data_IF_704526215663
#
_entry.id   IF_704526215663
#
_cell.length_a   1.000
_cell.length_b   1.000
_cell.length_c   1.000
_cell.angle_alpha   90.00
_cell.angle_beta   90.00
_cell.angle_gamma   90.00
#
_symmetry.space_group_name_H-M   'P 1'
#
loop_
_entity.id
_entity.type
_entity.pdbx_description
1 polymer ?
#
# COMPACT_ATOMS: atom_id res chain seq x y z
N UNK A 1 -8.80 16.68 -3.51
CA UNK A 1 -8.76 15.26 -3.16
C UNK A 1 -8.47 14.82 -4.25
N UNK A 2 -7.37 13.83 -4.11
CA UNK A 2 -6.34 12.64 -4.97
C UNK A 2 -7.31 11.81 -5.61
N UNK A 3 -7.24 11.87 -7.21
CA UNK A 3 -8.24 11.36 -8.41
C UNK A 3 -9.78 11.55 -7.74
N UNK A 4 -10.45 12.67 -7.49
CA UNK A 4 -11.53 12.95 -7.28
C UNK A 4 -12.38 13.16 -8.33
N UNK A 5 -12.00 12.83 -9.78
CA UNK A 5 -12.41 12.42 -11.45
C UNK A 5 -12.59 11.28 -11.25
N UNK A 6 -11.64 10.27 -10.83
CA UNK A 6 -11.71 8.77 -11.11
C UNK A 6 -12.14 8.04 -10.10
N UNK A 7 -12.23 8.27 -9.34
CA UNK A 7 -12.72 7.89 -7.63
C UNK A 7 -13.96 8.25 -7.09
N UNK A 8 -15.36 7.78 -7.10
CA UNK A 8 -16.42 8.61 -6.76
C UNK A 8 -16.04 8.42 -5.17
N UNK A 9 -15.67 9.35 -4.36
CA UNK A 9 -15.23 9.39 -3.19
C UNK A 9 -16.42 10.40 -2.24
N UNK A 10 -17.41 10.84 -3.42
CA UNK A 10 -18.61 11.11 -2.93
C UNK A 10 -19.54 10.27 -2.48
N UNK A 11 -19.18 9.15 -3.01
CA UNK A 11 -19.95 7.89 -2.25
C UNK A 11 -19.50 7.63 -0.93
N UNK A 12 -18.60 7.65 -0.50
CA UNK A 12 -18.18 7.76 1.15
C UNK A 12 -18.35 8.97 1.52
N UNK A 13 -18.48 9.95 0.94
CA UNK A 13 -18.84 11.50 1.73
C UNK A 13 -20.63 11.23 1.98
N UNK A 14 -20.95 10.78 0.97
CA UNK A 14 -22.77 10.21 1.48
C UNK A 14 -23.39 9.34 2.34
N UNK A 15 -21.92 8.23 2.67
CA UNK A 15 -22.37 7.39 3.45
C UNK A 15 -21.88 7.10 4.68
N UNK A 16 -20.93 8.28 5.02
CA UNK A 16 -20.34 7.78 6.60
C UNK A 16 -19.84 9.65 6.75
N UNK A 17 -20.10 9.23 8.73
CA UNK A 17 -19.83 10.61 9.05
C UNK A 17 -18.55 10.29 9.82
N UNK A 18 -18.00 11.63 10.61
CA UNK A 18 -17.46 11.10 11.72
C UNK A 18 -18.57 11.80 12.62
N UNK A 19 -17.64 10.69 13.76
CA UNK A 19 -18.65 10.94 15.18
C UNK A 19 -17.60 10.89 15.82
N UNK A 20 -17.66 11.82 17.05
CA UNK A 20 -16.50 12.34 18.58
C UNK A 20 -17.17 11.54 19.27
N UNK A 21 -18.18 11.27 19.48
CA UNK A 21 -18.50 10.42 20.55
C UNK A 21 -20.08 9.59 20.68
N UNK A 22 -19.41 8.46 19.94
CA UNK A 22 -20.68 7.40 19.47
C UNK A 22 -21.23 6.90 20.75
N UNK A 23 -22.72 6.92 21.22
CA UNK A 23 -23.55 6.57 22.82
C UNK A 23 -23.73 5.42 22.42
N UNK A 24 -23.85 4.67 21.29
CA UNK A 24 -24.10 3.05 21.01
C UNK A 24 -23.08 2.63 21.07
N UNK A 25 -21.74 2.83 21.18
CA UNK A 25 -20.65 2.19 21.46
C UNK A 25 -19.88 1.93 22.81
N UNK A 26 -19.46 0.69 23.76
CA UNK A 26 -18.91 0.85 24.78
C UNK A 26 -17.79 1.25 24.46
N UNK A 27 -17.32 2.30 25.16
CA UNK A 27 -16.14 3.50 25.66
C UNK A 27 -16.58 4.86 24.38
N UNK A 28 -16.99 4.88 23.54
CA UNK A 28 -17.51 5.94 22.76
C UNK A 28 -16.74 6.38 21.74
N UNK A 29 -15.92 5.38 21.23
CA UNK A 29 -14.91 5.73 20.35
C UNK A 29 -15.26 6.59 19.63
N UNK A 30 -14.19 7.60 18.94
CA UNK A 30 -14.30 8.32 17.97
C UNK A 30 -13.99 7.69 16.82
N UNK A 31 -14.36 7.67 15.36
CA UNK A 31 -14.26 7.56 14.02
C UNK A 31 -15.40 7.70 13.19
N UNK A 32 -15.09 7.10 11.31
CA UNK A 32 -15.99 7.37 10.85
C UNK A 32 -17.19 5.93 10.92
N UNK A 33 -18.61 6.29 11.07
CA UNK A 33 -19.83 5.59 10.76
C UNK A 33 -20.66 5.57 9.88
N UNK A 34 -21.41 4.74 9.67
CA UNK A 34 -22.75 4.80 8.38
C UNK A 34 -23.48 5.41 8.66
N UNK A 35 -23.73 6.53 7.82
CA UNK A 35 -24.98 7.48 8.25
C UNK A 35 -26.73 6.50 8.05
N UNK A 36 -27.23 6.63 8.85
CA UNK A 36 -28.37 6.21 9.69
C UNK A 36 -29.53 6.80 8.16
N UNK A 37 -29.89 5.84 7.00
CA UNK A 37 -30.48 6.13 5.79
C UNK A 37 -31.32 5.01 5.62
N UNK A 38 -32.56 4.71 6.31
CA UNK A 38 -33.44 3.38 6.23
C UNK A 38 -33.54 3.59 4.96
N UNK A 39 -33.91 4.30 3.69
CA UNK A 39 -34.27 4.41 2.39
C UNK A 39 -33.10 3.90 1.39
N UNK A 40 -31.95 3.88 2.22
CA UNK A 40 -30.61 3.58 1.46
C UNK A 40 -29.50 2.19 1.58
N UNK A 41 -29.64 1.71 0.26
CA UNK A 41 -28.32 0.53 0.47
C UNK A 41 -27.12 0.50 0.64
N UNK A 42 -26.25 1.14 1.96
CA UNK A 42 -25.07 1.11 1.83
C UNK A 42 -24.22 -0.09 0.93
N UNK A 43 -24.54 -0.86 1.37
CA UNK A 43 -24.07 -2.00 0.54
C UNK A 43 -23.67 -1.98 -0.95
N UNK A 44 -24.92 -1.60 -1.36
CA UNK A 44 -24.58 -1.60 -3.21
C UNK A 44 -23.80 -0.43 -3.72
N UNK A 45 -23.69 0.71 -2.69
CA UNK A 45 -23.04 2.14 -2.96
C UNK A 45 -21.52 1.42 -2.54
N UNK A 46 -21.25 0.94 -1.94
CA UNK A 46 -19.45 0.74 -1.39
C UNK A 46 -19.21 -0.46 -2.38
N UNK A 47 -20.13 -1.30 -2.94
CA UNK A 47 -20.05 -2.59 -3.96
C UNK A 47 -19.29 -1.14 -5.30
N UNK A 48 -20.47 0.08 -5.44
CA UNK A 48 -19.98 0.31 -6.47
C UNK A 48 -18.85 1.74 -6.63
N UNK A 49 -18.44 1.47 -5.46
CA UNK A 49 -17.26 1.90 -5.22
C UNK A 49 -15.65 1.61 -5.15
N UNK A 50 -15.67 0.22 -4.83
CA UNK A 50 -14.93 -0.69 -5.13
C UNK A 50 -14.58 -0.64 -6.11
N UNK A 51 -15.43 -1.21 -6.85
CA UNK A 51 -15.89 -1.73 -8.43
C UNK A 51 -14.97 -0.06 -9.17
N UNK A 52 -15.28 0.76 -8.74
CA UNK A 52 -15.00 2.10 -9.76
C UNK A 52 -13.34 2.19 -9.40
N UNK A 53 -13.41 1.92 -8.01
CA UNK A 53 -11.33 2.05 -7.51
C UNK A 53 -10.89 0.95 -8.13
N UNK A 54 -10.94 -0.04 -7.95
CA UNK A 54 -10.29 -1.36 -9.01
C UNK A 54 -10.23 -0.94 -10.55
N UNK A 55 -11.22 -0.65 -10.66
CA UNK A 55 -11.28 -0.43 -12.51
C UNK A 55 -10.20 0.74 -12.35
N UNK A 56 -10.14 1.81 -11.64
CA UNK A 56 -9.16 2.55 -11.60
C UNK A 56 -7.56 2.21 -11.39
N UNK A 57 -7.51 1.63 -10.77
CA UNK A 57 -6.35 0.66 -10.63
C UNK A 57 -5.29 0.33 -11.41
N UNK A 58 -6.50 -0.54 -12.26
CA UNK A 58 -6.17 -1.63 -13.44
C UNK A 58 -5.74 -0.34 -14.55
N UNK A 59 -6.52 0.49 -15.02
CA UNK A 59 -6.34 1.25 -15.73
C UNK A 59 -4.68 1.96 -15.64
N UNK A 60 -4.52 2.11 -14.61
CA UNK A 60 -3.46 2.97 -14.66
C UNK A 60 -2.19 2.25 -14.61
N UNK A 61 -2.39 1.10 -13.86
CA UNK A 61 -1.21 -0.16 -14.33
C UNK A 61 -0.84 -0.39 -15.43
N UNK A 62 -2.07 -0.43 -16.04
CA UNK A 62 -1.77 -0.54 -17.88
C UNK A 62 -1.44 0.06 -18.38
N UNK A 63 -1.77 1.45 -18.12
CA UNK A 63 -1.19 2.94 -18.69
C UNK A 63 0.42 2.87 -18.60
N UNK A 64 0.32 2.40 -17.18
CA UNK A 64 2.01 2.44 -16.51
C UNK A 64 2.60 1.56 -17.77
N UNK A 65 2.04 0.33 -17.41
CA UNK A 65 3.05 -0.90 -18.31
C UNK A 65 3.12 -0.84 -19.66
N UNK A 66 2.22 -0.06 -20.15
CA UNK A 66 2.69 0.62 -21.72
C UNK A 66 3.78 1.17 -22.21
N UNK A 67 4.38 1.73 -21.08
CA UNK A 67 5.82 2.62 -21.40
C UNK A 67 6.72 1.67 -21.13
N UNK A 68 7.09 0.51 -21.27
CA UNK A 68 8.18 -0.55 -20.95
C UNK A 68 7.57 -1.51 -22.48
N UNK A 69 8.56 -2.40 -22.66
CA UNK A 69 8.60 -3.11 -23.85
C UNK A 69 7.88 -4.36 -23.13
N UNK A 70 6.78 -4.98 -24.25
CA UNK A 70 5.77 -6.42 -23.64
C UNK A 70 7.21 -7.45 -23.24
N UNK A 71 8.31 -7.73 -24.07
CA UNK A 71 9.83 -8.46 -23.54
C UNK A 71 11.06 -8.08 -23.51
N UNK A 72 11.23 -8.01 -21.91
CA UNK A 72 12.53 -7.86 -21.43
C UNK A 72 13.61 -8.79 -21.81
N UNK A 73 14.76 -8.10 -22.65
CA UNK A 73 15.72 -9.17 -22.54
C UNK A 73 15.65 -9.42 -21.02
N UNK A 74 16.29 -10.79 -20.42
CA UNK A 74 16.88 -10.38 -18.91
C UNK A 74 18.52 -10.46 -19.24
N UNK A 75 18.62 -9.63 -18.09
CA UNK A 75 20.24 -10.12 -18.09
C UNK A 75 20.45 -11.36 -17.08
N UNK A 76 21.65 -11.44 -18.18
CA UNK A 76 22.42 -12.68 -17.93
C UNK A 76 23.44 -12.51 -16.58
N UNK A 77 24.23 -10.73 -16.92
CA UNK A 77 25.06 -10.57 -15.63
C UNK A 77 24.95 -9.22 -15.91
N UNK A 78 25.32 -8.80 -14.76
CA UNK A 78 25.41 -7.39 -14.47
C UNK A 78 24.32 -6.36 -13.54
N UNK A 79 24.27 -5.66 -12.75
CA UNK A 79 23.70 -4.73 -12.49
C UNK A 79 22.37 -4.57 -12.18
N UNK A 80 21.60 -4.68 -12.12
CA UNK A 80 19.46 -4.72 -11.69
C UNK A 80 19.40 -3.36 -11.51
N UNK A 81 19.63 -2.62 -10.97
CA UNK A 81 19.48 -1.01 -10.32
C UNK A 81 20.80 -0.09 -10.23
N UNK A 82 20.77 0.57 -10.21
CA UNK A 82 21.94 1.99 -10.44
C UNK A 82 22.26 2.03 -9.50
N UNK A 83 23.87 2.60 -9.14
CA UNK A 83 24.50 2.83 -7.93
C UNK A 83 23.82 3.87 -7.43
N UNK A 84 23.22 4.79 -7.83
CA UNK A 84 22.61 5.96 -6.87
C UNK A 84 21.95 5.30 -6.39
N UNK A 85 20.95 4.54 -6.78
CA UNK A 85 19.81 3.80 -6.02
C UNK A 85 20.19 2.93 -4.82
N UNK A 86 21.58 2.82 -4.91
CA UNK A 86 22.41 1.52 -3.82
C UNK A 86 22.92 2.90 -2.61
N UNK A 87 23.22 3.69 -3.32
CA UNK A 87 23.43 4.59 -2.34
C UNK A 87 22.76 5.30 -1.84
N UNK A 88 21.62 5.36 -2.11
CA UNK A 88 20.62 5.93 -1.61
C UNK A 88 20.13 5.19 -0.18
N UNK A 89 19.74 3.85 -0.85
CA UNK A 89 19.04 2.35 -0.09
C UNK A 89 19.97 1.92 0.63
N UNK A 90 21.32 2.19 1.59
CA UNK A 90 22.18 1.02 1.80
C UNK A 90 21.79 0.21 2.90
N UNK A 91 20.58 0.38 3.69
CA UNK A 91 20.41 -0.76 4.54
C UNK A 91 19.72 -1.85 3.83
N UNK A 92 19.32 -1.33 2.61
CA UNK A 92 18.41 -2.48 1.52
C UNK A 92 18.94 -2.74 0.39
N UNK A 93 19.89 -2.00 -0.46
CA UNK A 93 20.62 -2.07 -1.50
C UNK A 93 22.20 -2.12 -0.77
N UNK A 94 22.92 -3.39 -1.83
CA UNK A 94 24.17 -3.74 -1.90
C UNK A 94 24.58 -4.21 -3.11
N UNK A 95 26.06 -4.35 -3.04
CA UNK A 95 26.18 -4.53 -4.36
C UNK A 95 26.32 -6.18 -4.32
N UNK A 96 25.79 -6.62 -3.62
CA UNK A 96 25.35 -8.15 -3.54
C UNK A 96 24.34 -8.69 -4.20
N UNK A 97 22.82 -7.45 -3.88
CA UNK A 97 21.80 -7.78 -4.00
C UNK A 97 21.10 -6.61 -5.64
N UNK A 98 22.67 -5.93 -6.00
CA UNK A 98 22.52 -5.23 -7.39
C UNK A 98 22.73 -6.42 -8.20
N UNK A 99 22.97 -8.14 -8.34
CA UNK A 99 23.76 -8.60 -8.91
C UNK A 99 22.64 -9.51 -9.75
N UNK A 100 22.65 -9.53 -11.09
CA UNK A 100 21.48 -10.66 -11.30
C UNK A 100 21.59 -11.86 -11.13
N UNK A 101 23.05 -12.28 -10.86
CA UNK A 101 23.52 -13.67 -10.63
C UNK A 101 23.26 -14.14 -8.76
N UNK A 102 23.08 -13.11 -8.33
CA UNK A 102 22.65 -13.33 -6.62
C UNK A 102 21.23 -13.41 -6.79
N UNK A 103 20.08 -12.58 -7.70
CA UNK A 103 18.90 -13.17 -7.63
C UNK A 103 18.66 -14.96 -8.54
N UNK A 104 19.16 -14.95 -9.12
CA UNK A 104 19.21 -16.48 -9.96
C UNK A 104 19.87 -17.58 -9.09
N UNK A 105 20.70 -17.11 -7.92
CA UNK A 105 21.49 -17.91 -6.78
C UNK A 105 20.45 -18.53 -5.78
N UNK A 106 19.26 -16.94 -5.38
CA UNK A 106 18.36 -17.14 -4.00
C UNK A 106 17.48 -17.97 -4.50
N UNK A 107 16.88 -18.04 -5.92
CA UNK A 107 15.86 -18.23 -6.53
C UNK A 107 16.28 -20.33 -6.94
N UNK A 108 17.78 -20.65 -6.99
CA UNK A 108 17.52 -21.94 -7.19
C UNK A 108 17.94 -22.61 -5.97
N UNK A 109 18.42 -21.78 -4.95
CA UNK A 109 18.40 -22.55 -3.76
C UNK A 109 17.34 -23.26 -2.82
N UNK A 110 17.11 -24.44 -2.11
CA UNK A 110 15.99 -25.05 -1.47
C UNK A 110 15.14 -23.77 -0.32
N UNK A 111 16.16 -23.11 0.42
CA UNK A 111 16.37 -21.48 1.29
C UNK A 111 16.33 -20.16 1.03
N UNK A 112 16.29 -19.94 -0.57
CA UNK A 112 16.82 -18.83 -0.58
C UNK A 112 16.64 -18.02 0.11
N UNK A 113 17.25 -16.84 0.08
CA UNK A 113 17.51 -15.53 1.27
C UNK A 113 16.50 -14.42 0.41
N UNK A 114 14.98 -14.97 1.27
CA UNK A 114 13.86 -14.19 1.11
C UNK A 114 14.33 -12.88 2.05
N UNK A 115 14.83 -12.73 2.78
CA UNK A 115 15.36 -11.16 3.71
C UNK A 115 16.03 -10.59 2.94
N UNK A 116 16.70 -10.86 1.87
CA UNK A 116 17.72 -10.31 1.17
C UNK A 116 17.09 -9.85 0.18
N UNK A 117 16.16 -10.44 -0.86
CA UNK A 117 15.11 -10.05 -1.28
C UNK A 117 13.92 -8.74 -1.75
N UNK A 118 13.66 -9.21 -0.68
CA UNK A 118 11.96 -8.33 -0.43
C UNK A 118 12.20 -6.79 -0.34
N UNK A 119 13.49 -6.69 0.78
CA UNK A 119 13.70 -5.03 0.87
C UNK A 119 13.75 -4.55 -0.22
N UNK A 120 14.84 -5.30 -1.67
CA UNK A 120 14.55 -4.74 -2.90
C UNK A 120 13.85 -4.41 -3.38
N UNK A 121 12.54 -4.91 -3.66
CA UNK A 121 11.83 -5.34 -4.32
C UNK A 121 10.68 -4.09 -4.02
N UNK A 122 11.07 -4.06 -2.59
CA UNK A 122 9.83 -2.76 -2.07
C UNK A 122 10.59 -1.50 -2.62
N UNK A 123 11.93 -1.42 -2.89
CA UNK A 123 12.49 0.05 -3.21
C UNK A 123 12.34 0.26 -4.24
N UNK A 124 12.17 -0.51 -5.10
CA UNK A 124 12.43 -0.52 -6.58
C UNK A 124 10.73 -0.10 -7.40
N UNK A 125 9.99 -0.95 -5.99
CA UNK A 125 8.22 -0.33 -6.74
C UNK A 125 7.99 1.36 -6.30
N UNK A 126 8.80 1.85 -4.88
CA UNK A 126 8.86 3.20 -4.28
C UNK A 126 9.06 3.94 -5.50
N UNK A 127 10.57 3.37 -5.63
CA UNK A 127 11.68 4.26 -6.80
C UNK A 127 11.21 4.56 -8.21
N UNK A 128 9.97 3.58 -8.48
CA UNK A 128 9.90 3.57 -10.23
C UNK A 128 11.02 2.94 -10.90
N UNK A 129 11.70 1.79 -10.49
CA UNK A 129 12.26 1.01 -10.87
C UNK A 129 11.70 -0.29 -11.67
N UNK A 130 10.61 -0.13 -12.58
CA UNK A 130 10.00 -1.10 -12.97
C UNK A 130 10.80 -1.88 -14.13
N UNK A 131 11.35 -1.45 -14.80
CA UNK A 131 12.43 -2.31 -16.13
C UNK A 131 12.92 -3.30 -15.08
N UNK A 132 13.65 -2.75 -14.08
CA UNK A 132 14.00 -4.02 -13.50
C UNK A 132 13.66 -5.19 -12.43
N UNK A 133 12.65 -5.03 -12.04
CA UNK A 133 11.18 -5.59 -11.41
C UNK A 133 10.57 -6.23 -13.15
N UNK A 134 10.43 -5.26 -14.08
CA UNK A 134 9.36 -6.61 -15.42
C UNK A 134 10.81 -7.59 -15.69
N UNK A 135 11.72 -7.13 -15.69
CA UNK A 135 13.05 -8.33 -15.92
C UNK A 135 13.51 -9.30 -15.00
N UNK A 136 13.26 -8.84 -13.75
CA UNK A 136 13.05 -9.81 -12.98
C UNK A 136 12.11 -11.31 -12.70
N UNK A 137 10.70 -10.58 -13.35
CA UNK A 137 8.83 -11.03 -13.40
C UNK A 137 9.20 -11.74 -14.33
N UNK A 138 10.05 -11.60 -15.77
CA UNK A 138 9.95 -12.48 -17.07
C UNK A 138 11.74 -13.46 -17.08
N UNK A 139 12.12 -13.30 -16.28
CA UNK A 139 13.54 -14.06 -16.30
C UNK A 139 13.45 -15.48 -16.12
N UNK A 140 14.34 -16.50 -16.61
CA UNK A 140 13.30 -17.89 -16.44
C UNK A 140 13.74 -18.59 -15.79
N UNK A 141 14.94 -18.32 -14.61
CA UNK A 141 15.49 -19.01 -14.12
C UNK A 141 15.29 -18.40 -12.65
N UNK A 142 14.18 -17.09 -12.60
CA UNK A 142 13.64 -16.56 -11.29
C UNK A 142 12.26 -16.76 -11.38
N UNK A 143 11.49 -17.29 -10.41
CA UNK A 143 9.89 -17.81 -10.32
C UNK A 143 9.61 -16.97 -8.79
N UNK A 144 9.41 -15.51 -9.63
CA UNK A 144 8.81 -14.83 -8.17
C UNK A 144 7.32 -15.48 -7.77
N UNK A 145 6.67 -15.89 -8.82
CA UNK A 145 5.08 -16.36 -8.35
C UNK A 145 5.13 -17.13 -7.43
N UNK A 146 5.70 -18.30 -6.86
CA UNK A 146 6.00 -19.16 -6.21
C UNK A 146 6.02 -18.31 -4.57
N UNK A 147 7.55 -17.54 -4.45
CA UNK A 147 7.95 -16.82 -3.58
C UNK A 147 6.42 -15.90 -3.01
N UNK A 148 6.29 -14.77 -4.23
CA UNK A 148 4.96 -14.44 -3.58
C UNK A 148 3.98 -14.93 -3.25
N UNK A 149 3.33 -16.19 -3.77
CA UNK A 149 2.16 -17.04 -2.75
C UNK A 149 2.67 -17.82 -1.89
N UNK A 150 3.70 -18.22 -1.59
CA UNK A 150 4.23 -18.72 -0.13
C UNK A 150 3.35 -18.08 1.21
N UNK A 151 2.89 -16.89 1.00
CA UNK A 151 2.45 -16.44 2.36
C UNK A 151 1.31 -16.96 2.46
N UNK A 152 0.55 -17.83 1.98
CA UNK A 152 -0.96 -18.46 2.20
C UNK A 152 -1.05 -18.98 3.17
N UNK A 153 0.24 -20.62 3.51
CA UNK A 153 0.09 -21.31 4.03
C UNK A 153 0.74 -21.91 5.23
N UNK A 154 1.80 -20.90 5.64
CA UNK A 154 3.44 -21.62 6.37
C UNK A 154 3.11 -20.83 7.38
N UNK A 155 3.40 -18.97 7.61
CA UNK A 155 3.42 -18.11 8.96
C UNK A 155 2.32 -17.63 9.44
N UNK A 156 2.48 -17.35 10.69
CA UNK A 156 1.62 -16.57 11.17
C UNK A 156 1.73 -14.97 11.42
N UNK A 157 2.51 -14.52 10.76
CA UNK A 157 3.29 -13.54 10.89
C UNK A 157 2.98 -12.81 8.98
N UNK A 158 2.57 -11.65 8.79
CA UNK A 158 2.48 -10.71 7.20
C UNK A 158 3.68 -10.18 7.06
N UNK A 159 4.78 -10.79 7.03
CA UNK A 159 5.90 -10.48 6.37
C UNK A 159 5.90 -10.73 4.72
N UNK A 160 6.11 -9.75 4.23
CA UNK A 160 6.13 -9.64 2.62
C UNK A 160 6.08 -8.49 1.74
N UNK A 161 6.25 -8.09 0.56
CA UNK A 161 5.55 -7.56 -0.28
C UNK A 161 3.94 -6.99 -0.24
N UNK A 162 3.56 -7.89 -0.14
CA UNK A 162 1.80 -7.86 -0.01
C UNK A 162 1.55 -6.70 1.30
N UNK A 163 2.66 -6.42 2.32
CA UNK A 163 2.83 -5.66 3.32
C UNK A 163 2.48 -3.78 3.09
N UNK A 164 3.67 -3.81 2.28
CA UNK A 164 3.90 -2.33 1.20
C UNK A 164 2.58 -2.32 0.46
N UNK A 165 1.76 -3.45 -0.15
CA UNK A 165 0.54 -3.37 -0.64
C UNK A 165 -0.64 -2.55 0.40
N UNK A 166 -0.69 -3.79 1.24
CA UNK A 166 -2.10 -3.73 2.46
C UNK A 166 -1.64 -1.88 3.22
N UNK A 167 -0.34 -1.60 3.73
CA UNK A 167 -0.16 -0.35 4.43
C UNK A 167 -0.48 1.27 3.23
N UNK A 168 -0.05 0.70 2.28
CA UNK A 168 -0.42 2.11 1.11
C UNK A 168 -1.87 1.84 1.06
N UNK A 169 -2.11 1.05 0.74
CA UNK A 169 -3.91 1.10 0.50
C UNK A 169 -4.54 1.54 1.76
N UNK A 170 -4.49 0.91 2.72
CA UNK A 170 -4.61 1.38 3.97
C UNK A 170 -4.49 2.77 4.30
N UNK A 171 -3.37 3.44 4.27
CA UNK A 171 -3.08 4.58 4.62
C UNK A 171 -4.05 5.57 3.42
N UNK A 172 -4.02 5.23 2.47
CA UNK A 172 -4.68 6.09 1.27
C UNK A 172 -5.89 6.15 1.68
N UNK A 173 -6.77 4.94 1.51
CA UNK A 173 -8.43 4.90 1.98
C UNK A 173 -8.05 5.82 3.38
N UNK A 174 -7.85 5.62 4.14
CA UNK A 174 -7.96 6.55 5.76
C UNK A 174 -8.04 7.91 5.11
N UNK A 175 -6.76 8.28 4.99
CA UNK A 175 -6.56 9.47 4.39
C UNK A 175 -7.87 10.85 3.51
N UNK A 176 -7.89 9.55 2.35
CA UNK A 176 -8.62 10.15 1.48
C UNK A 176 -10.11 10.19 2.23
N UNK A 177 -10.93 9.02 2.76
CA UNK A 177 -11.84 9.16 3.50
C UNK A 177 -12.00 10.50 4.37
N UNK A 178 -10.85 10.67 5.49
CA UNK A 178 -10.67 11.88 6.00
C UNK A 178 -11.02 13.04 5.42
N UNK A 179 -10.46 13.47 3.40
CA UNK A 179 -10.82 14.59 3.18
C UNK A 179 -12.15 14.39 2.69
N UNK A 180 -12.18 13.22 2.26
CA UNK A 180 -14.31 13.06 1.56
C UNK A 180 -14.83 13.37 2.59
N UNK A 181 -14.84 13.49 4.17
CA UNK A 181 -15.78 13.46 5.11
C UNK A 181 -15.26 14.84 5.88
N UNK A 182 -14.14 15.84 5.07
CA UNK A 182 -13.95 16.86 5.92
C UNK A 182 -12.98 16.84 7.15
N UNK A 183 -12.84 15.59 7.82
CA UNK A 183 -12.49 15.84 9.04
C UNK A 183 -10.61 15.89 8.59
N UNK A 184 -9.61 16.09 7.82
CA UNK A 184 -8.66 16.21 7.33
C UNK A 184 -8.46 17.77 8.02
N UNK A 185 -9.41 18.82 7.48
CA UNK A 185 -9.00 20.47 6.95
C UNK A 185 -9.40 20.33 8.91
N UNK A 186 -10.39 19.89 9.44
CA UNK A 186 -10.48 20.45 10.59
C UNK A 186 -9.62 19.56 11.65
N UNK A 187 -9.21 18.73 11.19
CA UNK A 187 -7.74 18.22 11.98
C UNK A 187 -8.52 16.54 13.00
N UNK A 188 -9.70 16.74 12.64
CA UNK A 188 -10.30 15.45 13.65
C UNK A 188 -10.25 14.39 13.40
N UNK A 189 -9.77 14.16 12.02
CA UNK A 189 -9.45 12.20 11.71
C UNK A 189 -8.38 12.18 13.23
N UNK A 190 -7.49 12.62 13.27
CA UNK A 190 -6.63 12.25 14.28
C UNK A 190 -6.85 11.51 15.80
N UNK A 191 -8.43 12.21 15.97
CA UNK A 191 -8.99 11.19 17.48
C UNK A 191 -9.50 10.07 17.01
N UNK A 192 -10.10 9.97 15.83
CA UNK A 192 -10.30 7.81 15.34
C UNK A 192 -9.12 7.17 15.87
N UNK A 193 -9.71 6.07 16.63
CA UNK A 193 -8.54 5.39 16.86
C UNK A 193 -7.73 4.20 15.99
N UNK A 194 -8.74 4.27 14.56
CA UNK A 194 -7.74 3.22 13.59
C UNK A 194 -6.79 4.36 13.18
N UNK A 195 -6.98 5.77 13.31
CA UNK A 195 -5.81 6.79 12.94
C UNK A 195 -4.33 6.14 13.78
N UNK A 196 -4.45 5.83 14.79
CA UNK A 196 -3.74 5.48 15.87
C UNK A 196 -3.12 4.51 15.47
N UNK A 197 -3.59 3.30 14.89
CA UNK A 197 -3.31 1.78 14.57
C UNK A 197 -2.64 2.13 13.47
N UNK A 198 -3.16 2.92 12.60
CA UNK A 198 -2.94 3.30 11.02
C UNK A 198 -0.86 3.48 11.55
N UNK A 199 -1.11 4.53 12.46
CA UNK A 199 0.12 5.22 12.05
C UNK A 199 1.40 4.40 12.82
N UNK A 200 0.68 3.59 13.99
CA UNK A 200 1.37 2.99 14.73
C UNK A 200 2.03 0.98 13.95
N UNK A 201 1.25 0.63 12.67
CA UNK A 201 1.40 0.10 11.84
C UNK A 201 2.60 0.49 10.86
N UNK A 202 2.32 1.61 10.74
CA UNK A 202 3.34 2.33 9.49
C UNK A 202 4.76 2.40 10.07
N UNK A 203 4.85 2.74 11.99
CA UNK A 203 5.84 3.15 12.45
C UNK A 203 6.30 1.74 12.88
N UNK A 204 5.68 0.91 13.50
CA UNK A 204 5.77 -0.31 14.65
C UNK A 204 6.96 -1.47 13.90
N UNK A 205 6.66 -1.65 12.85
CA UNK A 205 7.17 -3.26 12.22
C UNK A 205 8.53 -2.59 12.02
N UNK A 206 9.59 -3.68 12.35
CA UNK A 206 10.79 -3.51 12.72
C UNK A 206 11.56 -2.11 12.55
N UNK A 207 12.93 -2.13 13.42
CA UNK A 207 13.41 -1.09 13.05
C UNK A 207 14.31 -1.12 11.57
N UNK A 208 13.66 -0.22 10.52
CA UNK A 208 13.69 -0.13 9.33
C UNK A 208 13.36 -1.08 8.31
N UNK A 209 11.99 -1.81 7.98
CA UNK A 209 11.53 -2.17 7.50
C UNK A 209 11.36 -1.69 6.44
N UNK A 210 12.09 -2.58 5.01
CA UNK A 210 11.57 -1.98 3.32
C UNK A 210 10.25 -1.45 3.25
N UNK A 211 9.22 -2.28 3.54
CA UNK A 211 7.73 -1.88 3.85
C UNK A 211 7.19 -0.48 4.23
N UNK A 212 8.05 0.04 5.33
CA UNK A 212 7.93 1.40 5.60
C UNK A 212 8.59 2.56 4.50
N UNK A 213 9.55 1.87 3.60
CA UNK A 213 10.20 3.52 3.33
C UNK A 213 8.80 4.11 2.32
N UNK A 214 7.64 4.17 2.07
CA UNK A 214 6.65 4.86 1.52
C UNK A 214 6.23 5.93 2.19
N UNK A 215 6.27 5.87 3.60
CA UNK A 215 5.65 6.62 4.49
C UNK A 215 6.90 7.19 5.56
N UNK A 216 8.04 7.03 5.11
CA UNK A 216 8.86 7.09 5.85
C UNK A 216 9.26 8.57 5.78
N UNK A 217 8.77 9.59 5.00
CA UNK A 217 9.32 10.86 5.00
C UNK A 217 7.75 11.28 5.91
N UNK A 218 6.71 10.92 5.59
CA UNK A 218 5.17 11.70 6.34
C UNK A 218 5.92 11.45 7.52
N UNK A 219 6.27 10.21 7.85
CA UNK A 219 6.62 9.68 9.47
C UNK A 219 7.20 10.96 10.31
N UNK A 220 8.67 11.60 9.83
CA UNK A 220 9.38 12.71 9.74
C UNK A 220 8.63 13.61 9.87
N UNK A 221 7.38 14.27 9.28
CA UNK A 221 7.08 15.30 9.25
C UNK A 221 6.21 15.67 10.25
N UNK A 222 5.65 14.63 10.43
CA UNK A 222 4.36 14.23 11.87
C UNK A 222 5.35 14.31 13.30
N UNK A 223 6.81 14.16 13.06
CA UNK A 223 7.50 14.09 14.30
C UNK A 223 7.49 12.44 15.05
N UNK A 224 7.09 11.74 14.69
CA UNK A 224 6.86 10.23 14.44
C UNK A 224 8.51 9.52 14.40
N UNK A 225 9.36 9.66 15.56
CA UNK A 225 10.78 9.15 15.53
C UNK A 225 10.56 7.57 16.03
N UNK A 226 11.24 6.73 15.54
CA UNK A 226 11.57 5.31 15.88
C UNK A 226 11.52 4.88 17.01
N UNK A 227 10.61 5.09 18.31
CA UNK A 227 10.54 4.74 19.19
C UNK A 227 9.80 6.10 20.49
N UNK A 228 8.94 6.79 19.65
CA UNK A 228 8.16 8.16 20.40
C UNK A 228 6.99 7.33 20.57
N UNK A 229 6.14 7.72 22.05
CA UNK A 229 5.01 7.45 22.73
C UNK A 229 3.87 8.21 21.76
N UNK A 230 3.38 6.91 20.84
CA UNK A 230 2.33 7.24 20.00
C UNK A 230 0.95 7.95 20.87
N UNK A 231 0.71 8.41 21.95
CA UNK A 231 -0.13 9.14 22.54
C UNK A 231 -0.09 10.56 22.28
N UNK A 232 1.11 11.13 21.65
CA UNK A 232 0.62 12.31 20.52
C UNK A 232 0.24 12.32 19.47
N UNK A 233 -0.74 13.19 19.32
CA UNK A 233 -1.81 12.96 18.28
C UNK A 233 -1.14 14.02 17.09
N UNK A 234 -0.33 13.88 16.11
CA UNK A 234 0.11 14.69 14.76
C UNK A 234 -0.75 15.14 13.88
N UNK A 235 -0.93 15.91 13.64
CA UNK A 235 -1.89 16.67 12.75
C UNK A 235 -1.02 16.85 11.35
N UNK A 236 -1.25 16.27 10.22
CA UNK A 236 -0.49 16.95 8.76
C UNK A 236 -0.43 18.66 8.90
N UNK A 237 0.29 18.98 8.91
CA UNK A 237 0.35 20.97 9.19
C UNK A 237 0.91 21.06 7.40
N UNK A 238 1.54 19.91 6.86
CA UNK A 238 1.77 20.48 5.46
C UNK A 238 1.09 20.03 4.46
N UNK A 239 0.59 20.48 3.92
CA UNK A 239 -1.05 20.17 3.28
C UNK A 239 -0.63 20.18 1.92
N UNK A 240 0.78 20.23 1.06
CA UNK A 240 1.19 20.22 -0.23
C UNK A 240 1.93 18.74 -0.20
N UNK A 241 3.12 18.58 0.58
CA UNK A 241 3.36 17.56 1.19
C UNK A 241 2.84 16.24 1.42
N UNK A 242 2.08 16.58 2.19
CA UNK A 242 0.37 15.48 2.35
C UNK A 242 -0.42 14.88 1.07
N UNK A 243 -0.57 15.51 -0.05
CA UNK A 243 -1.16 15.53 -1.18
C UNK A 243 -0.19 14.50 -2.20
N UNK A 244 1.05 15.31 -2.05
CA UNK A 244 2.75 14.44 -2.76
C UNK A 244 2.36 13.11 -2.01
N UNK A 245 2.09 12.81 -0.51
CA UNK A 245 2.26 11.44 -0.28
C UNK A 245 0.97 10.71 -0.67
N UNK A 246 -0.39 11.15 -0.77
CA UNK A 246 -1.68 10.83 -1.23
C UNK A 246 -0.90 10.24 -2.85
N UNK A 247 -0.63 11.34 -3.65
CA UNK A 247 -0.39 10.41 -4.99
C UNK A 247 0.80 9.83 -5.09
N UNK A 248 1.83 9.62 -4.45
CA UNK A 248 3.00 8.50 -4.27
C UNK A 248 2.65 6.96 -3.88
N UNK A 249 1.79 7.45 -3.02
CA UNK A 249 0.59 5.91 -2.31
C UNK A 249 0.07 5.49 -3.35
N UNK A 250 -0.83 6.38 -4.02
CA UNK A 250 -1.66 5.56 -5.15
C UNK A 250 -0.85 5.33 -6.38
N UNK A 251 0.46 5.57 -6.43
CA UNK A 251 1.51 5.19 -7.64
C UNK A 251 1.97 3.88 -7.21
N UNK A 252 2.05 3.71 -5.95
CA UNK A 252 3.03 2.98 -5.14
C UNK A 252 1.70 1.58 -5.52
N UNK A 253 0.92 1.63 -5.27
CA UNK A 253 -0.87 0.98 -5.29
C UNK A 253 -0.90 0.30 -7.08
N UNK A 254 -0.85 1.46 -7.98
CA UNK A 254 -0.82 0.57 -9.41
C UNK A 254 0.33 0.17 -9.84
N UNK A 255 1.39 0.51 -9.64
CA UNK A 255 3.03 -0.67 -10.05
C UNK A 255 2.81 -1.32 -9.28
N UNK A 256 2.25 -1.80 -8.00
CA UNK A 256 2.55 -2.64 -7.27
C UNK A 256 1.46 -3.96 -8.08
N UNK A 257 0.33 -3.37 -8.64
CA UNK A 257 -1.00 -4.24 -9.88
C UNK A 257 -0.31 -4.51 -10.71
N UNK A 258 0.58 -3.61 -11.52
CA UNK A 258 1.26 -4.14 -12.76
C UNK A 258 2.27 -5.31 -12.58
N UNK A 259 3.24 -5.11 -11.68
CA UNK A 259 4.54 -6.35 -11.04
C UNK A 259 4.21 -7.40 -10.76
N UNK A 260 2.80 -7.22 -9.93
CA UNK A 260 2.09 -8.70 -9.66
C UNK A 260 1.54 -9.68 -10.73
N UNK A 261 0.91 -8.82 -11.59
CA UNK A 261 0.11 -8.92 -13.11
C UNK A 261 1.70 -9.41 -13.92
N UNK A 262 2.41 -8.98 -13.87
CA UNK A 262 3.41 -9.62 -14.56
C UNK A 262 4.34 -10.94 -13.82
N UNK A 263 4.35 -11.07 -12.64
CA UNK A 263 4.20 -12.20 -11.91
C UNK A 263 3.42 -12.99 -11.56
N UNK A 264 2.08 -13.08 -12.51
CA UNK A 264 1.12 -14.15 -13.04
C UNK A 264 0.51 -14.12 -11.58
N UNK A 265 0.36 -13.14 -10.69
CA UNK A 265 -0.40 -13.17 -10.05
C UNK A 265 -1.68 -12.01 -9.74
N UNK A 266 -2.81 -11.91 -9.50
CA UNK A 266 -4.34 -11.56 -8.85
C UNK A 266 -3.75 -11.17 -7.83
N UNK A 267 -3.67 -9.31 -7.46
CA UNK A 267 -3.49 -8.87 -5.96
C UNK A 267 -4.99 -8.79 -5.30
N UNK A 268 -5.88 -9.66 -6.34
CA UNK A 268 -7.34 -9.25 -5.00
C UNK A 268 -7.73 -7.68 -4.40
N UNK A 269 -7.37 -6.91 -5.59
CA UNK A 269 -8.21 -5.54 -5.07
C UNK A 269 -8.94 -5.68 -4.46
N UNK A 270 -10.38 -5.83 -4.77
CA UNK A 270 -11.72 -6.22 -4.22
C UNK A 270 -11.47 -6.37 -2.84
N UNK A 271 -11.30 -7.61 -2.35
CA UNK A 271 -11.11 -7.99 -1.28
C UNK A 271 -10.43 -7.18 -0.22
N UNK A 272 -8.84 -6.73 -0.95
CA UNK A 272 -8.11 -5.69 0.13
C UNK A 272 -9.17 -4.31 0.46
N UNK A 273 -9.51 -3.88 -0.97
CA UNK A 273 -10.59 -2.59 0.05
C UNK A 273 -11.33 -2.89 0.95
N UNK A 274 -12.25 -4.05 0.48
CA UNK A 274 -13.21 -4.23 1.55
C UNK A 274 -12.74 -4.46 3.36
N UNK A 275 -11.96 -4.95 2.91
CA UNK A 275 -10.72 -4.81 4.29
C UNK A 275 -10.55 -3.46 4.94
N UNK A 276 -10.34 -2.85 3.69
CA UNK A 276 -9.78 -1.51 4.53
C UNK A 276 -10.91 -0.51 5.14
N UNK A 277 -10.18 0.68 6.39
CA UNK A 277 -11.05 1.03 7.16
C UNK A 277 -11.40 2.10 6.16
N UNK A 278 -12.67 2.84 6.33
CA UNK A 278 -14.31 2.62 6.84
C UNK A 278 -14.88 1.56 6.45
N UNK A 279 -14.74 1.05 5.00
CA UNK A 279 -15.42 0.19 4.44
C UNK A 279 -15.68 -1.85 5.43
N UNK A 280 -14.13 -1.61 5.92
CA UNK A 280 -14.78 -3.06 6.70
C UNK A 280 -15.95 -3.47 7.74
N UNK A 281 -16.71 -4.09 7.12
CA UNK A 281 -17.80 -4.54 8.09
C UNK A 281 -19.44 -4.66 7.27
N UNK A 282 -18.85 -2.93 6.45
CA UNK A 282 -20.38 -2.68 5.54
C UNK A 282 -20.18 -3.06 4.13
N UNK A 283 -19.39 -3.50 3.61
CA UNK A 283 -19.56 -4.68 2.20
C UNK A 283 -20.03 -6.00 2.55
N UNK A 284 -20.71 -6.42 1.61
CA UNK A 284 -21.12 -7.89 1.91
C UNK A 284 -20.06 -8.94 1.84
N UNK A 285 -20.18 -9.85 2.63
CA UNK A 285 -19.41 -11.37 2.44
C UNK A 285 -19.32 -11.86 1.36
N UNK A 286 -19.30 -11.31 -0.14
CA UNK A 286 -19.49 -11.92 -1.39
C UNK A 286 -17.73 -12.07 -2.23
N UNK A 287 -17.80 -11.17 -1.40
CA UNK A 287 -15.96 -10.92 -1.48
C UNK A 287 -14.64 -11.72 -0.49
N UNK A 288 -15.46 -12.38 0.31
CA UNK A 288 -14.61 -13.38 1.38
C UNK A 288 -14.77 -14.85 1.20
#
# INVERSE_FOLDING_TARGET
MHQSHNIPWHIIEANFKFVTQNKGILNFQPGYFPKNNPHHDIAKDLKHFIEKFVSTIRSFSETERNKYPARIVPLARGNLFPDALRDKYPMYLNERNQRIEFWVHCFQAPHGDWWSIQPVINVLLYENEMEGLIMLAQHPQIDLRERMLWREQEMWYQYGFNRTKELSLSAYMFFCTAQAVGTLETGEYVRDCSYRRLVEQMAYFNERSSEQVAHLELLRDIGVEVKTDTREMFVHKDHERFQKYLKDLFALIYRYDMFAKECGIDPGWEMELAECYPLLRHVPSRFT
#
